data_IF_565631472942
#
_entry.id   IF_565631472942
#
_cell.length_a   1.000
_cell.length_b   1.000
_cell.length_c   1.000
_cell.angle_alpha   90.00
_cell.angle_beta   90.00
_cell.angle_gamma   90.00
#
_symmetry.space_group_name_H-M   'P 1'
#
loop_
_entity.id
_entity.type
_entity.pdbx_description
1 polymer ?
#
# COMPACT_ATOMS: atom_id res chain seq x y z
N UNK A 1 7.16 6.29 -15.75
CA UNK A 1 6.15 5.82 -15.06
C UNK A 1 6.39 5.48 -13.67
N UNK A 2 7.47 5.97 -13.61
CA UNK A 2 8.36 5.81 -11.71
C UNK A 2 7.57 6.84 -10.61
N UNK A 3 6.68 6.50 -10.02
CA UNK A 3 6.14 7.03 -8.97
C UNK A 3 6.80 7.80 -7.80
N UNK A 4 6.98 9.41 -7.88
CA UNK A 4 7.93 10.16 -7.38
C UNK A 4 7.59 11.11 -6.68
N UNK A 5 7.87 12.21 -6.06
CA UNK A 5 7.68 13.31 -5.03
C UNK A 5 6.75 14.28 -6.12
N UNK A 6 7.27 14.78 -7.60
CA UNK A 6 7.04 15.11 -8.34
C UNK A 6 5.16 14.98 -8.55
N UNK A 7 4.94 13.50 -8.63
CA UNK A 7 4.18 12.48 -9.02
C UNK A 7 3.36 13.01 -7.83
N UNK A 8 3.56 12.32 -7.15
CA UNK A 8 2.68 12.80 -5.48
C UNK A 8 2.05 14.21 -5.20
N UNK A 9 2.64 15.21 -5.39
CA UNK A 9 2.78 16.61 -5.48
C UNK A 9 1.29 17.04 -6.37
N UNK A 10 0.87 16.00 -7.40
CA UNK A 10 -0.46 16.03 -8.39
C UNK A 10 -1.33 15.41 -7.86
N UNK A 11 -1.13 14.93 -6.77
CA UNK A 11 -2.28 14.29 -6.14
C UNK A 11 -3.04 15.07 -5.29
N UNK A 12 -4.29 14.72 -5.03
CA UNK A 12 -5.10 15.43 -3.50
C UNK A 12 -3.46 15.48 -2.22
N UNK A 13 -4.04 16.86 -1.60
CA UNK A 13 -2.57 16.63 -0.44
C UNK A 13 -3.02 15.78 0.85
N UNK A 14 -4.03 15.00 0.70
CA UNK A 14 -4.65 13.76 1.51
C UNK A 14 -4.05 12.10 1.14
N UNK A 15 -4.24 12.09 -0.20
CA UNK A 15 -3.34 11.01 -1.16
C UNK A 15 -2.10 9.99 -0.51
N UNK A 16 -2.80 8.90 -0.80
CA UNK A 16 -1.98 7.73 0.11
C UNK A 16 -1.26 7.37 -0.73
N UNK A 17 0.08 6.60 -0.79
CA UNK A 17 1.14 6.02 -1.46
C UNK A 17 0.55 4.44 -1.25
N UNK A 18 0.37 3.69 -1.76
CA UNK A 18 0.26 1.99 -2.11
C UNK A 18 1.25 1.28 -2.87
N UNK A 19 1.65 -0.13 -2.05
CA UNK A 19 2.47 -0.87 -2.84
C UNK A 19 2.31 -1.97 -2.57
N UNK A 20 1.82 -3.42 -2.99
CA UNK A 20 1.25 -4.86 -2.39
C UNK A 20 2.29 -5.41 -2.08
N UNK A 21 3.63 -4.91 -2.21
CA UNK A 21 4.90 -5.50 -2.25
C UNK A 21 5.34 -6.96 -3.10
N UNK A 22 6.87 -7.68 -2.96
CA UNK A 22 7.84 -6.68 -2.94
C UNK A 22 8.23 -5.78 -3.40
N UNK A 23 8.70 -4.13 -3.64
CA UNK A 23 9.46 -3.20 -3.50
C UNK A 23 10.41 -3.14 -4.55
N UNK A 24 10.90 -2.49 -5.50
CA UNK A 24 12.55 -2.14 -5.64
C UNK A 24 12.26 -0.49 -5.76
N UNK A 25 13.36 -0.06 -4.44
CA UNK A 25 12.90 1.01 -4.59
C UNK A 25 14.10 1.87 -5.83
N UNK A 26 13.75 2.83 -6.42
CA UNK A 26 14.36 3.63 -7.46
C UNK A 26 13.97 2.83 -8.78
N UNK A 27 13.16 2.05 -9.04
CA UNK A 27 12.34 1.47 -10.02
C UNK A 27 11.15 2.07 -10.30
N UNK A 28 9.89 1.30 -9.74
CA UNK A 28 8.12 1.60 -9.34
C UNK A 28 7.91 3.20 -8.75
N UNK A 29 9.18 3.00 -7.52
CA UNK A 29 8.79 4.52 -6.70
C UNK A 29 10.37 4.85 -5.89
N UNK A 30 10.45 5.97 -6.12
CA UNK A 30 11.59 6.23 -5.34
C UNK A 30 11.44 6.13 -4.01
N UNK A 31 12.63 6.48 -3.09
CA UNK A 31 12.68 5.49 -1.70
C UNK A 31 11.89 6.78 -0.61
N UNK A 32 11.75 8.32 -0.56
CA UNK A 32 11.09 9.42 0.09
C UNK A 32 9.54 8.70 -0.37
N UNK A 33 9.30 8.06 -1.45
CA UNK A 33 7.66 7.59 -1.67
C UNK A 33 7.18 6.92 -0.76
N UNK A 34 7.92 5.69 -0.65
CA UNK A 34 7.61 4.38 0.02
C UNK A 34 7.94 4.86 1.52
N UNK A 35 8.74 5.59 1.91
CA UNK A 35 9.26 5.59 3.23
C UNK A 35 9.29 6.78 3.45
N UNK A 36 8.29 7.79 3.06
CA UNK A 36 7.58 8.96 3.56
C UNK A 36 6.08 9.01 4.13
N UNK A 37 5.84 10.27 4.78
CA UNK A 37 4.68 10.10 5.31
C UNK A 37 3.32 9.75 4.64
N UNK A 38 3.36 9.99 3.77
CA UNK A 38 1.97 9.46 2.94
C UNK A 38 1.86 8.32 2.67
N UNK A 39 3.14 7.29 2.93
CA UNK A 39 2.97 5.46 2.53
C UNK A 39 2.56 5.13 3.59
N UNK A 40 1.43 4.50 2.94
CA UNK A 40 0.22 3.36 3.84
C UNK A 40 0.84 1.94 3.42
N UNK A 41 2.00 1.70 3.15
CA UNK A 41 2.26 0.13 2.62
C UNK A 41 2.60 -0.85 3.19
N UNK A 42 2.98 -0.48 4.76
CA UNK A 42 3.10 -1.33 6.24
C UNK A 42 1.35 -1.73 6.60
N UNK A 43 0.84 -0.73 6.39
CA UNK A 43 -0.26 -0.98 6.73
C UNK A 43 -1.40 -1.44 6.05
N UNK A 44 -1.10 -1.38 4.62
CA UNK A 44 -1.67 -2.27 3.40
C UNK A 44 -1.70 -3.37 4.06
N UNK A 45 -0.21 -4.01 3.99
CA UNK A 45 0.53 -5.55 4.26
C UNK A 45 -0.07 -6.10 5.34
N UNK A 46 -0.42 -5.23 6.81
CA UNK A 46 -0.77 -5.56 7.94
C UNK A 46 -2.41 -6.35 7.45
N UNK A 47 -2.83 -5.21 7.08
CA UNK A 47 -4.49 -5.56 6.78
C UNK A 47 -4.62 -6.88 5.90
N UNK A 48 -4.03 -7.47 4.77
CA UNK A 48 -3.94 -8.93 4.64
C UNK A 48 -4.00 -9.62 5.51
N UNK A 49 -3.48 -9.70 6.68
CA UNK A 49 -4.44 -10.71 7.76
C UNK A 49 -5.75 -10.64 8.40
N UNK A 50 -5.82 -9.40 8.54
CA UNK A 50 -7.35 -9.32 9.02
C UNK A 50 -8.41 -9.47 7.61
N UNK A 51 -8.09 -9.01 6.53
CA UNK A 51 -8.92 -9.31 5.36
C UNK A 51 -8.94 -11.15 5.28
N UNK A 52 -7.94 -11.74 5.14
CA UNK A 52 -7.56 -13.30 5.07
C UNK A 52 -8.26 -13.93 6.64
N UNK A 53 -8.57 -13.71 7.61
CA UNK A 53 -9.02 -13.85 8.35
C UNK A 53 -10.38 -13.71 8.56
N UNK A 54 -10.93 -12.48 8.10
CA UNK A 54 -12.32 -12.55 8.32
C UNK A 54 -12.88 -13.69 6.91
N UNK A 55 -12.26 -13.24 5.28
CA UNK A 55 -12.73 -14.65 5.13
C UNK A 55 -12.94 -16.08 4.97
N UNK A 56 -11.71 -16.68 6.08
CA UNK A 56 -11.53 -17.75 6.41
C UNK A 56 -12.99 -17.85 7.22
N UNK A 57 -12.84 -16.73 8.28
CA UNK A 57 -14.39 -17.15 9.26
C UNK A 57 -15.98 -17.18 8.13
N UNK A 58 -15.95 -15.86 7.27
CA UNK A 58 -17.02 -16.40 6.45
C UNK A 58 -16.94 -17.51 5.82
N UNK A 59 -16.31 -18.25 4.91
CA UNK A 59 -16.36 -18.99 4.23
C UNK A 59 -16.65 -20.39 5.42
N UNK A 60 -16.22 -20.51 6.33
CA UNK A 60 -16.62 -21.44 7.57
C UNK A 60 -17.83 -21.51 8.15
N UNK A 61 -18.65 -20.23 8.15
CA UNK A 61 -19.91 -20.26 8.81
C UNK A 61 -21.08 -20.42 7.52
N UNK A 62 -20.54 -20.08 5.93
CA UNK A 62 -21.44 -20.22 5.03
C UNK A 62 -21.77 -21.93 4.68
N UNK A 63 -20.30 -22.83 5.14
CA UNK A 63 -20.59 -24.39 4.87
C UNK A 63 -20.99 -25.01 6.30
#
# INVERSE_FOLDING_TARGET
FQVNSQIMETAKPDAIFMNCLPAKRGYEQTAEVIDGPQSFVFDQAENRLHSQKAIMLFLRDKF
#
